data_IF_637638125025
#
_entry.id   IF_637638125025
#
_cell.length_a   1.000
_cell.length_b   1.000
_cell.length_c   1.000
_cell.angle_alpha   90.00
_cell.angle_beta   90.00
_cell.angle_gamma   90.00
#
_symmetry.space_group_name_H-M   'P 1'
#
loop_
_entity.id
_entity.type
_entity.pdbx_description
1 polymer ?
#
# COMPACT_ATOMS: atom_id res chain seq x y z
N UNK A 1 15.50 13.15 -6.78
CA UNK A 1 14.67 11.96 -5.72
C UNK A 1 15.75 10.94 -4.89
N UNK A 2 15.33 10.95 -3.59
CA UNK A 2 16.61 9.97 -2.66
C UNK A 2 16.61 8.67 -3.20
N UNK A 3 17.49 8.16 -2.51
CA UNK A 3 17.69 6.69 -3.17
C UNK A 3 16.48 5.36 -2.67
N UNK A 4 16.03 5.77 -1.43
CA UNK A 4 14.92 5.08 -0.95
C UNK A 4 13.63 5.46 -1.07
N UNK A 5 13.31 6.63 -1.61
CA UNK A 5 12.13 6.95 -2.74
C UNK A 5 12.08 6.50 -3.86
N UNK A 6 13.23 6.13 -4.64
CA UNK A 6 13.26 5.36 -5.42
C UNK A 6 13.12 3.92 -5.79
N UNK A 7 13.73 3.26 -4.80
CA UNK A 7 13.55 2.29 -4.55
C UNK A 7 11.59 1.87 -4.47
N UNK A 8 10.84 2.87 -3.23
CA UNK A 8 9.55 2.68 -3.17
C UNK A 8 8.53 1.91 -4.10
N UNK A 9 9.08 3.41 -5.28
CA UNK A 9 8.47 3.98 -6.84
C UNK A 9 8.76 2.51 -7.47
N UNK A 10 9.64 2.00 -7.52
CA UNK A 10 10.38 0.26 -8.07
C UNK A 10 9.43 -0.46 -7.74
N UNK A 11 9.57 -0.46 -6.19
CA UNK A 11 8.69 -1.84 -5.42
C UNK A 11 6.96 -1.72 -5.96
N UNK A 12 6.51 -0.70 -6.00
CA UNK A 12 5.53 -0.81 -6.05
C UNK A 12 4.84 -1.10 -7.70
N UNK A 13 5.55 -0.68 -8.45
CA UNK A 13 6.01 -0.99 -9.79
C UNK A 13 5.75 -2.49 -10.33
N UNK A 14 6.39 -3.14 -9.50
CA UNK A 14 7.19 -4.58 -9.51
C UNK A 14 6.20 -4.87 -8.86
N UNK A 15 5.17 -4.46 -7.63
CA UNK A 15 4.19 -5.14 -7.27
C UNK A 15 3.00 -5.63 -7.84
N UNK A 16 2.56 -4.18 -8.94
CA UNK A 16 1.44 -3.94 -9.44
C UNK A 16 1.59 -4.90 -10.87
N UNK A 17 3.01 -5.81 -11.35
CA UNK A 17 2.69 -6.48 -12.32
C UNK A 17 2.09 -7.83 -12.58
N UNK A 18 2.31 -8.33 -11.03
CA UNK A 18 2.12 -9.50 -10.77
C UNK A 18 0.89 -9.68 -11.47
N UNK A 19 -0.22 -11.60 -11.27
CA UNK A 19 -1.21 -11.37 -12.15
C UNK A 19 -1.66 -11.35 -11.26
N UNK A 20 -2.98 -11.31 -11.66
CA UNK A 20 -4.73 -11.66 -11.20
C UNK A 20 -5.42 -12.88 -11.43
N UNK A 21 -6.23 -13.60 -10.38
CA UNK A 21 -6.77 -14.99 -11.12
C UNK A 21 -8.19 -14.97 -10.74
N UNK A 22 -9.09 -15.68 -11.31
CA UNK A 22 -10.14 -16.32 -10.43
C UNK A 22 -9.89 -15.90 -8.75
N UNK A 23 -8.76 -16.92 -8.37
CA UNK A 23 -8.40 -17.29 -7.25
C UNK A 23 -6.91 -16.35 -6.33
N UNK A 24 -6.83 -15.59 -7.06
CA UNK A 24 -5.64 -14.41 -7.19
C UNK A 24 -6.15 -13.45 -6.96
N UNK A 25 -6.61 -12.25 -6.12
CA UNK A 25 -6.86 -11.04 -6.10
C UNK A 25 -5.08 -9.87 -6.15
N UNK A 26 -4.24 -9.51 -7.20
CA UNK A 26 -3.70 -8.62 -6.93
C UNK A 26 -4.46 -7.04 -6.68
N UNK A 27 -4.80 -6.29 -5.89
CA UNK A 27 -5.09 -5.02 -5.20
C UNK A 27 -4.40 -3.98 -5.76
N UNK A 28 -2.77 -4.04 -6.56
CA UNK A 28 -2.03 -3.22 -6.94
C UNK A 28 -2.19 -3.95 -8.44
N UNK A 29 -2.64 -4.01 -8.87
CA UNK A 29 -2.72 -4.58 -10.74
C UNK A 29 -3.77 -3.53 -10.97
N UNK A 30 -3.43 -2.91 -12.70
CA UNK A 30 -3.66 -2.67 -13.51
C UNK A 30 -4.17 -0.92 -13.43
N UNK A 31 -4.82 -0.17 -14.32
CA UNK A 31 -5.02 1.20 -14.49
C UNK A 31 -6.16 2.18 -13.79
N UNK A 32 -7.06 1.02 -13.57
CA UNK A 32 -8.02 1.56 -12.29
C UNK A 32 -8.05 2.85 -11.98
N UNK A 33 -8.87 3.87 -11.52
CA UNK A 33 -8.84 4.67 -10.30
C UNK A 33 -8.63 3.99 -9.09
N UNK A 34 -9.75 2.92 -8.77
CA UNK A 34 -9.09 2.15 -7.16
C UNK A 34 -7.85 1.95 -7.13
N UNK A 35 -7.15 1.39 -8.05
CA UNK A 35 -5.76 0.71 -7.97
C UNK A 35 -4.36 1.45 -7.85
N UNK A 36 -5.21 2.85 -8.85
CA UNK A 36 -3.81 4.18 -8.38
C UNK A 36 -4.24 4.65 -7.04
N UNK A 37 -5.35 4.69 -6.47
CA UNK A 37 -5.31 5.06 -5.27
C UNK A 37 -4.93 4.28 -3.97
N UNK A 38 -4.97 2.93 -4.06
CA UNK A 38 -4.41 1.84 -3.96
C UNK A 38 -2.58 1.95 -3.70
N UNK A 39 -2.07 2.41 -4.74
CA UNK A 39 -0.03 2.54 -5.12
C UNK A 39 -0.19 3.90 -4.65
N UNK A 40 -0.55 4.62 -4.46
CA UNK A 40 -0.34 5.83 -4.01
C UNK A 40 -0.55 6.04 -2.57
N UNK A 41 -0.92 5.23 -1.98
CA UNK A 41 -1.97 5.18 -0.42
C UNK A 41 -1.08 4.39 0.24
N UNK A 42 -0.38 3.02 -0.46
CA UNK A 42 0.93 2.43 0.11
C UNK A 42 2.16 2.89 -0.17
N UNK A 43 2.44 3.92 -1.20
CA UNK A 43 3.69 4.84 -1.59
C UNK A 43 3.67 5.41 -0.52
N UNK A 44 2.93 6.74 -0.10
CA UNK A 44 3.12 7.37 1.39
C UNK A 44 2.79 6.74 2.25
N UNK A 45 2.34 5.15 3.14
CA UNK A 45 2.90 5.14 3.67
C UNK A 45 4.04 4.30 4.02
N UNK A 46 4.58 3.94 3.25
CA UNK A 46 6.04 3.43 2.79
C UNK A 46 7.08 4.68 2.96
N UNK A 47 6.77 5.60 2.80
CA UNK A 47 7.88 7.06 2.96
C UNK A 47 7.76 7.21 4.08
N UNK A 48 6.26 7.22 4.92
CA UNK A 48 6.75 7.77 6.44
C UNK A 48 7.22 7.15 6.96
N UNK A 49 7.08 5.38 6.59
CA UNK A 49 7.60 4.16 7.45
C UNK A 49 9.40 4.53 7.48
N UNK A 50 9.87 4.79 5.94
CA UNK A 50 11.33 5.15 5.56
C UNK A 50 11.92 6.00 6.45
N UNK A 51 10.86 6.86 6.68
CA UNK A 51 11.47 8.22 8.15
C UNK A 51 11.58 7.76 9.25
N UNK A 52 10.45 7.00 9.46
CA UNK A 52 10.54 6.82 10.89
C UNK A 52 11.61 5.58 10.97
N UNK A 53 11.62 4.54 10.44
CA UNK A 53 12.97 3.68 10.39
C UNK A 53 12.48 2.51 11.68
N UNK A 54 11.34 2.28 11.51
CA UNK A 54 10.91 1.20 12.33
C UNK A 54 11.87 -0.07 12.72
N UNK A 55 12.15 -0.37 13.83
CA UNK A 55 12.95 -1.91 13.70
C UNK A 55 11.87 -3.23 14.29
N UNK A 56 10.94 -2.94 14.20
CA UNK A 56 9.55 -4.28 14.32
C UNK A 56 9.19 -4.05 12.92
N UNK A 57 8.89 -5.27 12.63
CA UNK A 57 7.91 -5.40 10.87
C UNK A 57 6.67 -6.32 11.94
N UNK A 58 5.89 -5.81 11.50
CA UNK A 58 4.55 -6.37 11.77
C UNK A 58 3.89 -7.12 10.37
N UNK A 59 4.02 -8.83 10.16
CA UNK A 59 3.34 -9.48 9.34
C UNK A 59 2.21 -9.75 8.74
N UNK A 60 1.09 -9.41 8.54
CA UNK A 60 0.11 -10.16 8.33
C UNK A 60 0.03 -11.49 7.23
N UNK A 61 -0.83 -12.68 7.18
CA UNK A 61 -1.19 -12.62 6.23
C UNK A 61 -1.41 -12.52 4.67
N UNK A 62 -2.44 -11.92 5.06
CA UNK A 62 -3.45 -11.88 3.48
C UNK A 62 -4.21 -10.29 3.68
N UNK A 63 -4.50 -9.61 2.74
CA UNK A 63 -5.08 -8.29 2.80
C UNK A 63 -6.98 -8.38 2.85
N UNK A 64 -7.63 -7.90 4.28
CA UNK A 64 -8.80 -8.09 4.48
C UNK A 64 -9.92 -7.30 3.47
N UNK A 65 -10.87 -8.24 2.82
CA UNK A 65 -11.70 -7.80 1.89
C UNK A 65 -12.33 -6.23 2.67
N UNK A 66 -12.30 -6.10 3.52
CA UNK A 66 -12.87 -4.50 4.12
C UNK A 66 -12.06 -3.66 4.19
N UNK A 67 -10.67 -4.14 4.49
CA UNK A 67 -9.25 -3.31 4.87
C UNK A 67 -8.52 -2.77 4.02
N UNK A 68 -7.14 -3.47 4.07
CA UNK A 68 -6.09 -3.01 2.70
C UNK A 68 -6.87 -3.79 1.32
N UNK A 69 -7.85 -4.45 0.92
CA UNK A 69 -7.98 -4.71 -0.45
C UNK A 69 -8.48 -3.67 -0.18
N UNK A 70 -9.63 -1.99 -0.16
CA UNK A 70 -9.26 -1.52 -0.37
C UNK A 70 -8.62 0.06 -0.47
N UNK A 71 -8.09 0.00 0.82
CA UNK A 71 -6.98 0.83 1.08
C UNK A 71 -5.80 0.96 0.37
N UNK A 72 -5.29 -0.39 0.05
CA UNK A 72 -3.88 -0.11 -0.48
C UNK A 72 -3.15 -0.49 0.79
N UNK A 73 -3.17 -0.09 2.55
CA UNK A 73 -2.66 0.08 3.24
C UNK A 73 -2.45 -1.39 4.00
N UNK A 74 -1.68 -1.87 4.53
CA UNK A 74 -2.07 -3.20 5.50
C UNK A 74 -2.62 -2.63 7.00
N UNK A 75 -3.27 -3.89 7.51
CA UNK A 75 -4.00 -3.67 8.65
C UNK A 75 -5.01 -1.84 9.23
N UNK A 76 -5.46 -1.77 7.73
CA UNK A 76 -6.16 -0.38 7.98
C UNK A 76 -7.15 -0.18 7.15
N UNK A 77 -7.98 0.33 7.36
CA UNK A 77 -9.71 0.57 7.02
C UNK A 77 -9.74 2.06 6.32
N UNK A 78 -10.78 2.70 5.24
CA UNK A 78 -10.96 3.65 5.38
C UNK A 78 -10.78 4.84 6.31
N UNK A 79 -11.47 3.98 7.04
CA UNK A 79 -12.28 4.93 8.64
C UNK A 79 -11.03 5.24 9.02
N UNK A 80 -10.11 4.66 9.54
CA UNK A 80 -8.67 4.64 9.61
C UNK A 80 -7.82 5.66 8.73
N UNK A 81 -7.77 5.53 7.54
CA UNK A 81 -6.75 6.53 6.70
C UNK A 81 -7.58 8.04 7.05
N UNK A 82 -9.07 7.75 7.13
CA UNK A 82 -9.67 9.56 7.07
C UNK A 82 -9.47 10.50 8.70
N UNK A 83 -9.67 9.54 9.27
CA UNK A 83 -9.66 9.54 11.38
C UNK A 83 -8.19 9.87 11.65
N UNK A 84 -6.98 8.68 11.01
CA UNK A 84 -5.81 9.28 11.82
C UNK A 84 -4.77 10.09 11.00
N UNK A 85 -4.29 11.00 11.96
CA UNK A 85 -3.31 12.25 11.46
C UNK A 85 -2.15 11.41 11.06
N UNK A 86 -1.79 10.05 11.32
CA UNK A 86 -0.40 9.37 10.51
C UNK A 86 -0.98 9.35 9.06
N UNK A 87 -1.96 9.67 8.56
CA UNK A 87 -2.66 9.41 7.09
C UNK A 87 -3.13 10.43 6.01
N UNK A 88 -3.17 11.37 7.29
CA UNK A 88 -3.44 12.56 6.63
C UNK A 88 -2.06 13.51 6.18
N UNK A 89 -2.79 14.35 5.11
CA UNK A 89 -1.16 14.95 4.11
C UNK A 89 0.14 15.61 5.03
#
# INVERSE_FOLDING_TARGET
MNDKTKNIEQFIASLSKYNDSPDLTNLYRGDSKESLIRRENLKRYLEKMSRINPSILFLGEAPGYKGCRLTGVPFSSERVLDKNDFFKN
#
